data_IF_024531961195
#
_entry.id   IF_024531961195
#
_cell.length_a   1.000
_cell.length_b   1.000
_cell.length_c   1.000
_cell.angle_alpha   90.00
_cell.angle_beta   90.00
_cell.angle_gamma   90.00
#
_symmetry.space_group_name_H-M   'P 1'
#
loop_
_entity.id
_entity.type
_entity.pdbx_description
1 polymer ?
#
# COMPACT_ATOMS: atom_id res chain seq x y z
N UNK A 1 33.67 20.22 3.58
CA UNK A 1 32.98 19.69 2.90
C UNK A 1 31.50 19.41 3.27
N UNK A 2 30.83 20.58 3.58
CA UNK A 2 29.62 20.81 4.57
C UNK A 2 28.36 21.76 3.54
N UNK A 3 28.61 22.31 2.82
CA UNK A 3 27.30 22.94 2.34
C UNK A 3 26.22 22.76 1.28
N UNK A 4 26.64 21.28 1.01
CA UNK A 4 25.60 20.81 -0.42
C UNK A 4 24.22 20.14 0.26
N UNK A 5 23.93 20.16 1.57
CA UNK A 5 22.45 19.58 2.21
C UNK A 5 21.95 20.47 2.83
N UNK A 6 22.23 21.67 2.52
CA UNK A 6 21.03 23.14 3.23
C UNK A 6 20.54 23.28 1.79
N UNK A 7 20.62 22.87 0.82
CA UNK A 7 19.93 23.29 -0.55
C UNK A 7 18.58 22.73 -1.04
N UNK A 8 18.41 21.35 -0.22
CA UNK A 8 17.38 20.60 -0.52
C UNK A 8 16.33 20.78 0.47
N UNK A 9 16.60 21.50 1.23
CA UNK A 9 15.49 22.01 2.78
C UNK A 9 14.64 22.93 2.08
N UNK A 10 13.58 22.74 2.10
CA UNK A 10 12.46 24.10 1.72
C UNK A 10 12.62 24.95 2.73
N UNK A 11 12.74 26.57 2.08
CA UNK A 11 13.32 27.68 2.83
C UNK A 11 12.28 27.57 3.56
N UNK A 12 12.16 28.28 4.97
CA UNK A 12 11.19 28.43 6.17
C UNK A 12 9.96 29.40 5.68
N UNK A 13 10.27 29.70 4.60
CA UNK A 13 8.73 30.94 4.10
C UNK A 13 8.00 30.40 3.10
N UNK A 14 8.35 28.89 2.84
CA UNK A 14 7.72 27.67 1.84
C UNK A 14 7.08 26.60 3.39
N UNK A 15 7.24 27.10 4.22
CA UNK A 15 6.42 25.87 4.93
C UNK A 15 5.06 26.84 5.37
N UNK A 16 4.26 25.45 5.26
CA UNK A 16 2.68 25.84 5.50
C UNK A 16 2.22 26.73 6.75
N UNK A 17 2.21 27.37 6.54
CA UNK A 17 1.90 28.72 7.23
C UNK A 17 0.50 28.38 8.27
N UNK A 18 0.28 27.50 8.98
CA UNK A 18 -0.25 27.43 10.11
C UNK A 18 -0.91 28.23 10.69
N UNK A 19 -1.97 28.54 10.67
CA UNK A 19 -2.98 29.39 11.33
C UNK A 19 -3.90 28.94 12.38
N UNK A 20 -3.31 28.67 13.68
CA UNK A 20 -3.36 28.34 14.53
C UNK A 20 -4.53 28.61 15.56
N UNK A 21 -5.83 28.64 14.76
CA UNK A 21 -6.83 28.99 15.68
C UNK A 21 -7.15 27.59 16.08
N UNK A 22 -6.80 27.35 17.24
CA UNK A 22 -6.59 26.18 18.56
C UNK A 22 -6.01 25.83 19.31
N UNK A 23 -5.91 26.12 20.54
CA UNK A 23 -4.81 26.28 21.87
C UNK A 23 -4.38 24.83 22.17
N UNK A 24 -5.13 23.97 21.29
CA UNK A 24 -4.57 22.37 21.58
C UNK A 24 -3.34 22.02 20.81
N UNK A 25 -2.64 22.65 19.87
CA UNK A 25 -2.10 22.09 18.78
C UNK A 25 -0.38 22.92 19.70
N UNK A 26 -0.34 24.18 20.53
CA UNK A 26 0.98 24.34 20.71
C UNK A 26 1.92 23.62 21.61
N UNK A 27 0.86 22.88 22.67
CA UNK A 27 1.91 22.46 23.65
C UNK A 27 2.37 21.06 23.59
N UNK A 28 1.91 20.05 22.27
CA UNK A 28 2.09 18.71 21.39
C UNK A 28 3.59 19.10 20.43
N UNK A 29 3.38 20.39 19.90
CA UNK A 29 4.30 20.87 19.43
C UNK A 29 5.45 21.40 20.12
N UNK A 30 5.61 22.23 21.08
CA UNK A 30 6.67 22.52 22.57
C UNK A 30 7.13 21.01 23.04
N UNK A 31 6.25 19.92 23.44
CA UNK A 31 6.36 18.78 23.88
C UNK A 31 6.97 18.12 23.21
N UNK A 32 7.44 17.90 21.81
CA UNK A 32 7.70 16.99 20.74
C UNK A 32 9.40 18.05 20.75
N UNK A 33 9.18 19.10 20.22
CA UNK A 33 10.21 20.11 20.38
C UNK A 33 11.17 19.41 21.51
N UNK A 34 11.22 19.98 22.71
CA UNK A 34 11.51 19.81 23.78
C UNK A 34 12.22 18.37 23.69
N UNK A 35 11.32 17.36 23.57
CA UNK A 35 12.19 15.40 23.47
C UNK A 35 13.06 15.84 22.57
N UNK A 36 13.29 16.89 21.00
CA UNK A 36 14.32 16.29 19.96
C UNK A 36 15.37 17.01 20.66
N UNK A 37 14.95 17.73 20.99
CA UNK A 37 16.52 19.09 21.78
C UNK A 37 17.31 18.09 22.86
N UNK A 38 16.31 17.32 23.79
CA UNK A 38 17.07 16.79 24.60
C UNK A 38 17.89 15.65 24.49
N UNK A 39 17.36 14.82 23.52
CA UNK A 39 17.30 13.36 22.80
C UNK A 39 18.29 13.65 21.68
N UNK A 40 18.86 14.79 21.27
CA UNK A 40 19.83 15.43 20.06
C UNK A 40 21.19 15.72 20.85
N UNK A 41 20.93 16.31 21.76
CA UNK A 41 21.66 16.79 23.09
C UNK A 41 22.59 15.66 23.59
N UNK A 42 21.60 14.57 24.30
CA UNK A 42 22.47 13.08 24.42
C UNK A 42 23.22 12.36 23.46
N UNK A 43 22.16 12.74 22.45
CA UNK A 43 23.08 10.79 21.46
C UNK A 43 23.65 12.08 20.29
N UNK A 44 24.06 13.33 20.57
CA UNK A 44 24.90 13.91 19.09
C UNK A 44 24.35 13.77 18.30
N UNK A 45 25.05 13.50 16.92
CA UNK A 45 24.83 13.52 15.83
C UNK A 45 24.50 11.96 15.31
N UNK A 46 23.11 12.33 14.49
CA UNK A 46 22.37 10.50 14.58
C UNK A 46 22.23 10.46 13.01
N UNK A 47 22.13 9.01 12.56
CA UNK A 47 21.63 9.15 11.39
C UNK A 47 19.94 8.97 11.26
N UNK A 48 19.82 9.48 10.02
CA UNK A 48 17.98 10.02 9.90
C UNK A 48 16.96 8.33 10.09
N UNK A 49 17.67 6.95 10.01
CA UNK A 49 17.24 6.08 10.34
C UNK A 49 16.96 5.84 11.76
N UNK A 50 18.35 5.98 12.55
CA UNK A 50 18.03 6.25 13.77
C UNK A 50 17.55 6.95 14.62
N UNK A 51 16.37 8.46 14.26
CA UNK A 51 16.02 9.43 14.55
C UNK A 51 14.35 8.62 14.01
N UNK A 52 14.29 7.60 13.06
CA UNK A 52 12.86 7.18 12.28
C UNK A 52 12.63 6.36 13.73
N UNK A 53 13.43 5.46 14.12
CA UNK A 53 13.32 4.87 15.41
C UNK A 53 13.17 5.07 16.64
N UNK A 54 13.35 6.39 17.01
CA UNK A 54 13.37 7.07 18.38
C UNK A 54 11.90 7.56 18.43
N UNK A 55 11.80 8.19 17.28
CA UNK A 55 10.32 8.78 16.82
C UNK A 55 9.15 7.57 16.81
N UNK A 56 9.49 6.55 16.55
CA UNK A 56 8.68 5.27 16.58
C UNK A 56 8.48 5.14 17.66
N UNK A 57 9.15 4.87 18.19
CA UNK A 57 9.50 3.97 20.12
C UNK A 57 8.62 5.08 20.42
N UNK A 58 8.85 6.36 20.65
CA UNK A 58 8.07 7.60 21.37
C UNK A 58 6.64 7.55 21.05
N UNK A 59 6.05 7.51 19.98
CA UNK A 59 5.04 7.78 19.60
C UNK A 59 4.16 6.90 18.72
N UNK A 60 4.54 5.54 18.31
CA UNK A 60 4.08 4.77 17.96
C UNK A 60 3.22 3.92 19.29
N UNK A 61 1.88 4.01 18.94
CA UNK A 61 1.21 3.32 19.98
C UNK A 61 0.49 2.29 19.00
N UNK A 62 -0.41 1.55 19.77
CA UNK A 62 -0.94 0.53 19.34
C UNK A 62 -1.77 0.78 18.27
N UNK A 63 -2.87 1.77 18.45
CA UNK A 63 -3.75 2.10 17.32
C UNK A 63 -2.53 2.61 15.84
N UNK A 64 -1.04 3.46 16.07
CA UNK A 64 -0.19 3.55 14.81
C UNK A 64 -0.39 2.62 14.24
N UNK A 65 0.05 1.53 15.00
CA UNK A 65 0.56 -0.04 14.59
C UNK A 65 -0.44 -0.81 13.69
N UNK A 66 -2.42 -0.55 14.02
CA UNK A 66 -3.08 -0.87 13.88
C UNK A 66 -3.18 -0.13 12.82
N UNK A 67 -3.10 0.77 12.13
CA UNK A 67 -3.12 1.30 11.41
C UNK A 67 -2.49 1.24 9.85
N UNK A 68 -0.98 1.07 10.30
CA UNK A 68 -0.10 0.56 9.78
C UNK A 68 -0.08 -0.61 8.71
N UNK A 69 -0.64 -1.56 9.48
CA UNK A 69 -0.71 -3.07 9.48
C UNK A 69 -2.26 -3.22 8.89
N UNK A 70 -3.45 -2.32 8.91
CA UNK A 70 -4.75 -2.19 7.97
C UNK A 70 -4.43 -1.77 7.05
N UNK A 71 -3.20 -0.75 7.03
CA UNK A 71 -3.08 0.03 5.43
C UNK A 71 -2.40 -1.13 4.54
N UNK A 72 -1.39 -1.52 4.98
CA UNK A 72 -0.68 -2.79 4.52
C UNK A 72 -1.78 -3.73 3.88
N UNK A 73 -2.35 -4.66 4.88
CA UNK A 73 -3.42 -5.51 4.41
C UNK A 73 -4.71 -4.92 3.35
N UNK A 74 -5.26 -4.03 3.39
CA UNK A 74 -6.03 -3.40 2.47
C UNK A 74 -5.42 -2.87 1.09
N UNK A 75 -3.87 -2.38 1.07
CA UNK A 75 -3.16 -2.25 0.16
C UNK A 75 -2.82 -3.03 -0.76
N UNK A 76 -3.52 -3.66 -1.44
CA UNK A 76 -3.41 -4.45 -2.83
C UNK A 76 -3.35 -3.89 -4.15
N UNK A 77 -2.23 -4.56 -4.83
CA UNK A 77 -1.39 -4.04 -6.50
C UNK A 77 -2.53 -4.01 -7.58
N UNK A 78 -3.00 -2.84 -7.71
CA UNK A 78 -3.62 -2.88 -9.43
C UNK A 78 -2.66 -2.89 -10.62
N UNK A 79 -2.87 -4.16 -11.10
CA UNK A 79 -1.63 -3.57 -12.56
C UNK A 79 -2.04 -3.05 -13.33
N UNK A 80 -3.12 -2.55 -13.27
CA UNK A 80 -3.42 -1.30 -14.82
C UNK A 80 -3.42 0.03 -14.05
N UNK A 81 -2.86 0.34 -12.92
CA UNK A 81 -3.40 1.90 -12.18
C UNK A 81 -1.81 1.92 -11.49
N UNK A 82 -1.27 0.87 -10.51
CA UNK A 82 -0.11 0.87 -9.76
C UNK A 82 0.90 0.61 -11.06
N UNK A 83 1.48 1.38 -10.36
CA UNK A 83 3.63 1.43 -10.94
C UNK A 83 4.11 0.24 -9.46
N UNK A 84 5.01 -0.54 -10.12
CA UNK A 84 5.66 -1.36 -9.22
C UNK A 84 6.40 -0.83 -8.76
N UNK A 85 7.23 0.10 -8.67
CA UNK A 85 7.96 0.87 -8.34
C UNK A 85 7.77 1.47 -6.75
N UNK A 86 6.93 2.56 -6.89
CA UNK A 86 6.21 2.83 -6.08
C UNK A 86 5.66 2.37 -4.93
N UNK A 87 4.99 1.70 -5.33
CA UNK A 87 4.03 0.43 -4.72
C UNK A 87 5.16 -0.44 -3.57
N UNK A 88 5.74 -1.06 -4.52
CA UNK A 88 7.13 -1.90 -3.81
C UNK A 88 7.40 -1.22 -2.61
N UNK A 89 8.22 -0.12 -2.99
CA UNK A 89 8.69 0.76 -1.84
C UNK A 89 7.86 1.21 -0.96
N UNK A 90 6.43 1.61 -1.08
CA UNK A 90 5.69 1.89 0.21
C UNK A 90 4.99 0.87 0.68
N UNK A 91 5.02 -0.47 0.28
CA UNK A 91 4.96 -1.48 0.94
C UNK A 91 6.31 -2.25 2.09
N UNK A 92 7.73 -1.69 1.31
CA UNK A 92 8.35 -2.28 1.83
C UNK A 92 8.86 -0.93 3.27
N UNK A 93 8.72 0.59 3.48
CA UNK A 93 8.79 1.39 4.45
C UNK A 93 7.85 0.68 5.17
N UNK A 94 6.26 0.35 5.16
CA UNK A 94 5.38 -0.13 6.23
C UNK A 94 5.79 -1.24 6.97
N UNK A 95 6.57 -2.13 5.99
CA UNK A 95 7.02 -3.82 6.92
C UNK A 95 8.32 -3.05 8.13
N UNK A 96 8.96 -2.47 6.85
CA UNK A 96 9.86 -2.20 8.06
C UNK A 96 9.56 -1.18 9.17
N UNK A 97 8.94 -0.62 9.12
CA UNK A 97 8.72 0.09 10.54
C UNK A 97 7.70 -0.67 11.17
N UNK A 98 7.17 -1.68 11.22
CA UNK A 98 6.26 -2.42 11.78
C UNK A 98 7.50 -3.27 12.56
N UNK A 99 8.11 -4.35 11.27
CA UNK A 99 8.70 -5.28 11.86
C UNK A 99 10.73 -4.98 11.44
N UNK A 100 11.13 -3.80 12.33
CA UNK A 100 12.32 -3.75 12.29
C UNK A 100 13.37 -4.56 11.82
N UNK A 101 13.34 -5.66 12.44
CA UNK A 101 14.33 -6.77 12.61
C UNK A 101 13.38 -7.87 11.81
N UNK A 102 12.75 -7.69 10.67
CA UNK A 102 12.65 -8.65 9.70
C UNK A 102 13.27 -8.79 8.72
N UNK A 103 13.95 -10.08 8.31
CA UNK A 103 14.67 -10.07 7.19
C UNK A 103 14.10 -9.69 5.84
N UNK A 104 15.03 -9.07 4.95
CA UNK A 104 14.52 -8.49 3.63
C UNK A 104 13.69 -9.66 2.82
N UNK A 105 14.07 -11.29 2.88
CA UNK A 105 13.51 -12.44 2.52
C UNK A 105 12.44 -12.25 3.18
N UNK A 106 11.80 -12.20 4.09
CA UNK A 106 10.45 -12.06 4.55
C UNK A 106 9.71 -11.25 4.65
N UNK A 107 10.38 -9.74 4.13
CA UNK A 107 9.57 -8.55 3.85
C UNK A 107 8.87 -8.53 2.63
N UNK A 108 9.75 -9.48 1.65
CA UNK A 108 10.00 -9.77 0.28
C UNK A 108 8.57 -10.93 0.20
N UNK A 109 9.00 -11.43 1.01
CA UNK A 109 7.76 -12.49 0.79
C UNK A 109 6.02 -12.24 1.07
N UNK A 110 6.00 -10.97 2.13
CA UNK A 110 4.86 -10.55 2.80
C UNK A 110 4.47 -10.06 2.00
N UNK A 111 5.29 -9.13 1.15
CA UNK A 111 4.90 -7.94 0.03
C UNK A 111 4.44 -8.61 -0.98
N UNK A 112 5.07 -10.04 -1.54
CA UNK A 112 4.42 -10.68 -2.81
C UNK A 112 2.98 -11.07 -2.65
N UNK A 113 2.60 -11.47 -0.89
CA UNK A 113 1.43 -12.12 -0.73
C UNK A 113 0.27 -10.79 -0.92
N UNK A 114 0.42 -9.71 -1.42
CA UNK A 114 -0.59 -8.80 -1.34
C UNK A 114 -0.45 -8.59 -3.10
N UNK A 115 -0.04 -9.10 -3.69
CA UNK A 115 0.32 -9.10 -5.19
C UNK A 115 -1.44 -9.85 -5.73
N UNK A 116 -1.84 -10.72 -4.91
CA UNK A 116 -2.21 -11.70 -5.22
C UNK A 116 -1.69 -13.27 -5.92
N UNK A 117 -2.73 -13.96 -5.83
CA UNK A 117 -2.35 -15.09 -6.33
C UNK A 117 -1.46 -15.59 -7.90
N UNK A 118 -1.67 -15.37 -9.14
CA UNK A 118 -1.27 -14.90 -10.33
C UNK A 118 -0.09 -14.53 -10.73
N UNK A 119 -0.51 -13.17 -10.03
CA UNK A 119 0.86 -12.75 -9.59
C UNK A 119 1.83 -13.15 -8.86
N UNK A 120 1.47 -12.79 -7.43
CA UNK A 120 2.87 -13.67 -6.69
C UNK A 120 3.33 -14.92 -7.01
N UNK A 121 2.68 -15.82 -8.15
CA UNK A 121 3.41 -17.10 -8.24
C UNK A 121 3.97 -16.93 -9.61
N UNK A 122 4.00 -15.58 -10.55
CA UNK A 122 4.48 -15.28 -11.60
C UNK A 122 5.49 -14.59 -11.58
N UNK A 123 5.80 -14.00 -10.08
CA UNK A 123 7.02 -13.28 -9.70
C UNK A 123 7.89 -14.08 -9.10
N UNK A 124 7.36 -15.09 -7.96
CA UNK A 124 8.06 -16.17 -7.12
C UNK A 124 9.02 -17.20 -8.28
N UNK A 125 8.29 -17.70 -9.39
CA UNK A 125 9.14 -18.26 -10.57
C UNK A 125 10.33 -17.46 -11.17
N UNK A 126 10.51 -16.41 -11.05
CA UNK A 126 11.27 -15.66 -11.40
C UNK A 126 12.43 -15.09 -10.43
N UNK A 127 12.70 -15.25 -9.23
CA UNK A 127 12.95 -14.81 -8.31
C UNK A 127 13.62 -16.00 -7.50
N UNK A 128 14.39 -15.34 -6.89
CA UNK A 128 15.18 -16.84 -5.65
C UNK A 128 14.95 -15.69 -4.52
N UNK A 129 15.84 -16.39 -3.58
CA UNK A 129 15.81 -16.17 -2.23
C UNK A 129 16.83 -15.13 -1.84
N UNK A 130 17.74 -14.77 -2.66
CA UNK A 130 18.36 -13.66 -2.39
C UNK A 130 18.10 -12.90 -3.33
N UNK A 131 17.04 -12.36 -4.29
CA UNK A 131 16.74 -11.33 -4.99
C UNK A 131 16.32 -10.42 -4.08
N UNK A 132 17.00 -8.91 -5.02
CA UNK A 132 17.05 -7.73 -4.15
C UNK A 132 15.22 -7.08 -4.38
N UNK A 133 15.55 -6.04 -3.67
CA UNK A 133 14.40 -5.51 -3.99
C UNK A 133 14.38 -4.76 -5.22
N UNK A 134 15.65 -4.33 -5.82
CA UNK A 134 15.34 -4.03 -7.71
C UNK A 134 15.12 -5.11 -8.26
N UNK A 135 15.55 -6.28 -8.04
CA UNK A 135 15.47 -7.82 -8.84
C UNK A 135 13.56 -7.80 -9.01
N UNK A 136 13.11 -7.61 -7.68
CA UNK A 136 11.52 -8.04 -7.47
C UNK A 136 10.64 -7.05 -8.12
N UNK A 137 11.17 -5.81 -8.05
CA UNK A 137 10.15 -4.53 -8.77
C UNK A 137 10.55 -4.75 -10.35
N UNK A 138 11.73 -5.27 -10.94
CA UNK A 138 12.05 -4.97 -12.46
C UNK A 138 11.16 -5.84 -12.32
N UNK A 139 11.02 -7.60 -11.81
CA UNK A 139 10.20 -8.86 -12.63
C UNK A 139 8.86 -8.17 -12.56
N UNK A 140 8.54 -7.76 -11.44
CA UNK A 140 6.91 -7.24 -11.56
C UNK A 140 6.47 -6.13 -11.92
N UNK A 141 7.52 -5.24 -12.29
CA UNK A 141 6.76 -4.19 -13.57
C UNK A 141 6.66 -5.21 -14.97
N UNK A 142 7.81 -5.75 -15.01
CA UNK A 142 8.02 -6.62 -16.86
C UNK A 142 6.61 -8.10 -16.68
N UNK A 143 6.20 -8.81 -15.47
CA UNK A 143 5.20 -9.26 -15.70
C UNK A 143 3.40 -8.27 -15.80
N UNK A 144 3.66 -7.46 -14.80
CA UNK A 144 2.52 -6.56 -15.22
C UNK A 144 2.22 -6.17 -16.36
N UNK A 145 3.52 -5.26 -16.76
CA UNK A 145 3.60 -4.65 -18.70
C UNK A 145 2.97 -5.86 -20.00
N UNK A 146 4.02 -7.02 -19.49
CA UNK A 146 4.18 -8.00 -20.57
C UNK A 146 2.80 -9.10 -20.40
N UNK A 147 2.41 -9.87 -19.44
CA UNK A 147 1.37 -10.31 -19.16
C UNK A 147 0.28 -9.98 -18.87
N UNK A 148 -0.02 -8.70 -18.80
CA UNK A 148 -1.43 -8.27 -18.05
C UNK A 148 -1.92 -9.17 -16.90
N UNK A 149 -1.09 -10.03 -16.00
CA UNK A 149 -1.66 -10.57 -15.04
C UNK A 149 -1.35 -9.43 -13.86
N UNK A 150 -2.87 -9.77 -13.03
CA UNK A 150 -3.73 -8.96 -12.41
C UNK A 150 -4.44 -7.69 -13.12
N UNK A 151 -4.39 -7.44 -14.19
CA UNK A 151 -5.09 -6.30 -15.01
C UNK A 151 -6.91 -7.09 -14.57
N UNK A 152 -7.46 -5.77 -14.64
CA UNK A 152 -9.02 -6.01 -14.09
C UNK A 152 -9.20 -6.46 -15.31
N UNK A 153 -9.36 -7.33 -15.81
CA UNK A 153 -10.61 -8.10 -17.59
C UNK A 153 -11.85 -6.81 -17.03
N UNK A 154 -11.95 -5.78 -18.02
CA UNK A 154 -13.41 -5.28 -17.43
C UNK A 154 -14.28 -6.42 -18.53
N UNK A 155 -14.98 -7.21 -17.38
CA UNK A 155 -16.24 -8.33 -17.84
C UNK A 155 -16.90 -7.13 -18.65
N UNK A 156 -16.74 -7.31 -20.02
CA UNK A 156 -17.90 -7.23 -20.65
C UNK A 156 -18.87 -8.01 -20.82
N UNK A 157 -20.09 -8.09 -19.59
CA UNK A 157 -21.34 -8.46 -19.72
C UNK A 157 -21.79 -8.56 -21.17
N UNK A 158 -21.21 -9.34 -21.97
CA UNK A 158 -22.14 -10.01 -23.11
C UNK A 158 -23.39 -9.99 -22.75
N UNK A 159 -24.69 -9.51 -23.12
CA UNK A 159 -25.61 -9.51 -23.27
C UNK A 159 -26.18 -10.72 -24.14
N UNK A 160 -26.21 -11.66 -23.61
CA UNK A 160 -26.53 -12.59 -25.11
C UNK A 160 -28.07 -12.34 -25.12
N UNK A 161 -28.41 -11.64 -26.04
CA UNK A 161 -29.60 -11.17 -26.20
C UNK A 161 -30.06 -12.90 -27.48
N UNK A 162 -30.53 -13.17 -26.36
CA UNK A 162 -31.44 -14.94 -27.18
C UNK A 162 -32.70 -14.56 -27.63
N UNK A 163 -33.08 -14.44 -29.75
CA UNK A 163 -33.96 -14.23 -29.72
C UNK A 163 -34.97 -15.17 -29.96
N UNK A 164 -35.63 -16.10 -29.34
CA UNK A 164 -36.66 -17.09 -29.62
C UNK A 164 -38.00 -16.36 -29.01
N UNK A 165 -38.81 -15.76 -29.58
CA UNK A 165 -40.67 -15.86 -30.22
C UNK A 165 -40.52 -16.54 -31.25
N UNK A 166 -41.71 -17.60 -31.67
CA UNK A 166 -42.87 -18.56 -30.32
C UNK A 166 -43.18 -19.48 -31.04
N UNK A 167 -43.97 -19.98 -30.48
CA UNK A 167 -45.13 -20.51 -30.89
C UNK A 167 -45.94 -21.57 -30.19
N UNK A 168 -46.95 -20.86 -30.26
CA UNK A 168 -48.75 -21.50 -29.98
C UNK A 168 -48.80 -22.67 -29.85
N UNK A 169 -48.95 -22.99 -28.39
CA UNK A 169 -50.25 -24.03 -28.08
C UNK A 169 -51.68 -23.65 -27.55
N UNK A 170 -52.30 -24.03 -27.78
CA UNK A 170 -53.94 -23.84 -27.21
C UNK A 170 -54.02 -24.75 -26.06
N UNK A 171 -54.82 -24.68 -25.36
CA UNK A 171 -55.92 -25.87 -24.30
C UNK A 171 -56.23 -26.79 -24.46
N UNK A 172 -57.25 -27.59 -24.11
CA UNK A 172 -57.74 -27.97 -23.53
C UNK A 172 -58.52 -27.97 -22.47
N UNK A 173 -59.73 -27.83 -22.50
CA UNK A 173 -60.94 -27.63 -21.20
C UNK A 173 -61.22 -28.93 -20.07
N UNK A 174 -61.09 -28.35 -18.49
CA UNK A 174 -61.71 -29.25 -18.00
C UNK A 174 -63.27 -28.84 -17.40
N UNK A 175 -64.02 -29.09 -18.06
CA UNK A 175 -65.48 -29.21 -17.74
C UNK A 175 -65.66 -29.60 -16.39
N UNK A 176 -66.43 -28.90 -16.18
CA UNK A 176 -67.35 -29.13 -14.33
C UNK A 176 -69.10 -28.43 -14.38
N UNK A 177 -69.65 -29.46 -14.96
CA UNK A 177 -70.84 -28.90 -15.07
C UNK A 177 -71.99 -29.77 -14.04
N UNK A 178 -72.50 -29.61 -12.76
CA UNK A 178 -73.40 -30.30 -12.29
C UNK A 178 -74.12 -31.03 -13.00
N UNK A 179 -74.69 -31.85 -12.13
CA UNK A 179 -75.78 -32.66 -11.74
C UNK A 179 -76.02 -33.69 -10.87
#
# INVERSE_FOLDING_TARGET
MGQSLLKEVPKLKEWLHFSGEGEYYNMEFIRAHRWYIKLRQAHGHQSWTWWQTQIINKWANDSWRFKVETAFESTKINADKDKALPWFCQQKDRLTKLYPDMSEFMIHGKILRQCGSDLEQAVKRRTTEQSSAEDIINILEEVTTRTKIGSSRVNHKTKFNTPWKDSVDKSPKGNSNNL
#
